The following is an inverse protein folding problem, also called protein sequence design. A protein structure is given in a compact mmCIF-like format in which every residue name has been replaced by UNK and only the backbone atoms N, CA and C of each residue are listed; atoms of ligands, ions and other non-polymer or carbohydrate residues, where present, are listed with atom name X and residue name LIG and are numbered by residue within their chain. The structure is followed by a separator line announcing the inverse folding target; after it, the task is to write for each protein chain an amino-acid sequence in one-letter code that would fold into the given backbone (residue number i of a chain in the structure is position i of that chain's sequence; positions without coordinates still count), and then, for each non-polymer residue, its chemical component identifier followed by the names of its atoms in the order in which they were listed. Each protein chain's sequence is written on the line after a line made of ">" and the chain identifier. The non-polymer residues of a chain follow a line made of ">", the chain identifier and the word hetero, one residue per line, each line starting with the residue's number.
data_IF_297498197714
#
_entry.id   IF_297498197714
#
_cell.length_a   1.000
_cell.length_b   1.000
_cell.length_c   1.000
_cell.angle_alpha   90.00
_cell.angle_beta   90.00
_cell.angle_gamma   90.00
#
_symmetry.space_group_name_H-M   'P 1'
#
loop_
_entity.id
_entity.type
_entity.pdbx_description
1 polymer ?
#
# COMPACT_ATOMS: atom_id res chain seq x y z
N UNK A 1 7.20 1.43 46.54
CA UNK A 1 7.77 1.95 45.57
C UNK A 1 7.14 0.99 44.50
N UNK A 2 7.11 2.09 43.45
CA UNK A 2 6.55 1.13 42.28
C UNK A 2 7.58 1.13 41.20
N UNK A 3 8.56 -0.10 41.12
CA UNK A 3 9.10 -0.19 40.20
C UNK A 3 8.32 0.17 38.27
N UNK A 4 9.18 1.25 38.07
CA UNK A 4 8.56 1.77 36.48
C UNK A 4 9.76 0.78 35.94
N UNK A 5 9.20 -0.61 35.06
CA UNK A 5 9.57 -1.31 34.36
C UNK A 5 9.86 -0.73 33.19
N UNK A 6 11.22 -0.09 32.57
CA UNK A 6 11.52 0.58 31.02
C UNK A 6 11.39 -0.82 29.81
N UNK A 7 9.99 0.09 29.99
CA UNK A 7 10.10 -0.89 28.28
C UNK A 7 11.53 -1.27 27.19
N UNK A 8 11.45 -2.17 27.44
CA UNK A 8 12.91 -2.45 26.08
C UNK A 8 12.23 -2.47 24.93
N UNK A 9 12.46 -1.68 23.89
CA UNK A 9 12.41 -1.76 22.54
C UNK A 9 13.24 -2.92 21.79
N UNK A 10 12.53 -3.43 20.99
CA UNK A 10 13.05 -4.68 19.76
C UNK A 10 14.15 -3.79 18.75
N UNK A 11 15.58 -4.12 18.48
CA UNK A 11 16.19 -3.36 17.79
C UNK A 11 15.69 -3.19 16.13
N UNK A 12 15.58 -1.78 16.11
CA UNK A 12 14.54 -1.49 14.44
C UNK A 12 13.19 -1.35 14.86
N UNK A 13 12.46 -1.82 15.73
CA UNK A 13 11.00 -1.55 16.21
C UNK A 13 10.62 -1.45 16.82
N UNK A 14 10.29 0.18 17.03
CA UNK A 14 10.49 1.12 18.44
C UNK A 14 9.21 1.29 18.79
N UNK A 15 8.15 0.03 18.00
CA UNK A 15 6.72 0.10 18.77
C UNK A 15 6.38 -1.52 19.11
N UNK A 16 7.06 -2.27 19.49
CA UNK A 16 7.37 -3.68 19.51
C UNK A 16 8.05 -3.56 20.74
N UNK A 17 8.00 -3.90 22.06
CA UNK A 17 8.81 -3.59 23.44
C UNK A 17 8.69 -4.67 24.10
N UNK A 18 9.51 -5.38 25.36
CA UNK A 18 9.13 -5.89 26.22
C UNK A 18 9.00 -5.18 27.57
N UNK A 19 8.11 -5.67 28.34
CA UNK A 19 7.77 -5.23 29.86
C UNK A 19 7.69 -5.98 30.22
N UNK A 20 8.78 -6.02 31.09
CA UNK A 20 9.50 -7.41 32.17
C UNK A 20 9.85 -8.39 30.93
N UNK A 21 8.82 -9.72 31.73
CA UNK A 21 8.63 -10.86 30.60
C UNK A 21 7.71 -10.64 29.49
N UNK A 22 7.05 -9.78 29.20
CA UNK A 22 5.79 -9.38 28.42
C UNK A 22 6.04 -8.93 26.71
N UNK A 23 5.90 -9.89 25.73
CA UNK A 23 6.19 -9.10 24.91
C UNK A 23 5.36 -7.94 24.57
N UNK A 24 4.70 -6.80 23.81
CA UNK A 24 3.85 -5.38 23.96
C UNK A 24 4.10 -5.24 22.21
N UNK A 25 3.19 -4.96 21.55
CA UNK A 25 3.37 -3.99 20.58
C UNK A 25 2.02 -3.03 21.35
N UNK A 26 2.63 -1.32 20.95
CA UNK A 26 2.52 -0.26 21.46
C UNK A 26 2.12 -0.43 22.61
N UNK A 27 1.28 -0.25 23.46
CA UNK A 27 0.15 -0.75 25.14
C UNK A 27 -0.13 -1.89 24.86
N UNK A 28 -0.30 -2.74 24.37
CA UNK A 28 -1.40 -3.77 24.23
C UNK A 28 -0.21 -4.94 24.17
N UNK A 29 -0.49 -6.31 25.50
CA UNK A 29 0.10 -7.49 25.25
C UNK A 29 0.09 -8.14 24.34
N UNK A 30 0.89 -8.68 23.86
CA UNK A 30 0.53 -10.36 22.21
C UNK A 30 -0.32 -11.92 23.33
N UNK A 31 0.18 -11.63 24.28
CA UNK A 31 -0.56 -12.95 25.11
C UNK A 31 -1.90 -12.32 25.43
N UNK A 32 -2.41 -11.45 25.96
CA UNK A 32 -3.84 -11.17 25.50
C UNK A 32 -4.70 -10.99 24.24
N UNK A 33 -3.63 -10.64 23.17
CA UNK A 33 -4.33 -10.99 21.68
C UNK A 33 -4.61 -12.39 21.40
N UNK A 34 -3.39 -13.05 21.44
CA UNK A 34 -3.58 -14.23 21.11
C UNK A 34 -4.79 -14.87 22.10
N UNK A 35 -4.77 -14.56 23.65
CA UNK A 35 -5.92 -15.22 24.15
C UNK A 35 -7.52 -14.93 23.81
N UNK A 36 -7.43 -13.86 22.92
CA UNK A 36 -8.38 -13.26 22.55
C UNK A 36 -9.35 -13.65 20.90
N UNK A 37 -8.36 -14.02 20.20
CA UNK A 37 -8.28 -14.02 18.78
C UNK A 37 -8.21 -15.78 18.58
N UNK A 38 -7.29 -16.39 19.32
CA UNK A 38 -6.59 -17.40 18.95
C UNK A 38 -5.40 -17.35 18.35
N UNK A 39 -4.33 -18.10 17.72
CA UNK A 39 -3.08 -18.62 17.16
C UNK A 39 -3.41 -19.66 15.91
N UNK A 40 -2.97 -19.53 14.83
CA UNK A 40 -1.89 -18.31 14.25
C UNK A 40 -2.53 -16.74 14.34
N UNK A 41 -1.79 -15.57 14.49
CA UNK A 41 -2.11 -14.57 14.41
C UNK A 41 -1.14 -13.48 14.17
N UNK A 42 -1.35 -12.22 12.69
CA UNK A 42 -1.22 -10.86 12.38
C UNK A 42 -1.36 -10.04 13.46
N UNK A 43 -0.54 -9.79 14.14
CA UNK A 43 -0.48 -8.15 14.34
C UNK A 43 0.48 -6.85 14.02
N UNK A 44 -0.56 -5.60 13.66
CA UNK A 44 -0.16 -4.69 12.55
C UNK A 44 -0.21 -3.53 13.48
N UNK A 45 0.78 -3.15 14.15
CA UNK A 45 0.98 -1.53 14.23
C UNK A 45 0.84 -0.92 13.49
N UNK A 46 -0.38 -0.05 14.21
CA UNK A 46 -0.89 1.71 13.25
C UNK A 46 0.49 2.65 13.51
N UNK A 47 0.69 2.81 14.89
CA UNK A 47 2.04 3.65 15.11
C UNK A 47 3.08 3.43 13.75
N UNK A 48 3.83 1.79 13.86
CA UNK A 48 4.93 2.14 13.04
C UNK A 48 4.46 2.21 11.68
N UNK A 49 3.04 1.67 11.43
CA UNK A 49 2.63 1.93 9.49
C UNK A 49 2.65 3.54 9.50
N UNK A 50 1.85 4.54 10.46
CA UNK A 50 2.40 5.73 10.42
C UNK A 50 3.56 6.61 10.19
N UNK A 51 4.66 5.73 11.57
CA UNK A 51 5.86 6.43 11.46
C UNK A 51 6.59 6.00 10.58
N UNK A 52 6.58 5.13 9.66
CA UNK A 52 7.16 4.72 8.02
C UNK A 52 6.71 5.33 7.44
N UNK A 53 5.29 6.08 6.96
CA UNK A 53 4.63 7.04 6.22
C UNK A 53 5.32 8.31 5.83
N UNK A 54 5.48 8.80 7.38
CA UNK A 54 5.90 10.29 8.14
C UNK A 54 7.79 10.10 7.68
N UNK A 55 7.91 9.32 7.59
CA UNK A 55 9.91 9.08 7.45
C UNK A 55 9.84 9.31 6.33
N UNK A 56 8.95 8.62 4.95
CA UNK A 56 8.96 8.98 3.36
C UNK A 56 8.29 10.47 3.24
N UNK A 57 7.75 10.72 3.47
CA UNK A 57 7.35 11.85 3.50
C UNK A 57 8.02 13.14 4.20
N UNK A 58 8.82 13.40 5.27
CA UNK A 58 9.67 13.69 5.29
C UNK A 58 10.72 13.93 4.09
N UNK A 59 11.47 12.43 3.90
CA UNK A 59 12.98 12.41 3.25
C UNK A 59 12.58 13.40 1.78
N UNK A 60 11.18 13.07 1.56
CA UNK A 60 10.49 14.17 0.01
C UNK A 60 9.83 15.70 0.50
N UNK A 61 10.38 16.15 1.52
CA UNK A 61 9.39 17.35 1.65
C UNK A 61 10.17 18.27 0.81
N UNK A 62 9.54 19.46 0.46
CA UNK A 62 9.43 20.06 -1.06
C UNK A 62 9.87 19.55 -2.06
N UNK A 63 9.68 18.52 -2.12
CA UNK A 63 9.09 17.16 -3.67
C UNK A 63 8.14 17.29 -3.68
N UNK A 64 7.47 17.72 -5.42
CA UNK A 64 6.33 16.91 -6.23
C UNK A 64 6.64 15.41 -5.47
N UNK A 65 6.53 14.78 -4.71
CA UNK A 65 6.22 13.24 -4.57
C UNK A 65 4.86 12.95 -4.03
N UNK A 66 4.47 11.94 -4.56
CA UNK A 66 3.13 11.14 -3.68
C UNK A 66 3.78 9.96 -3.38
N UNK A 67 3.41 9.59 -2.37
CA UNK A 67 3.45 8.34 -1.50
C UNK A 67 2.53 7.62 -1.38
N UNK A 68 2.48 6.17 -2.32
CA UNK A 68 1.43 5.38 -2.63
C UNK A 68 1.48 4.04 -1.75
N UNK A 69 0.76 3.36 -1.11
CA UNK A 69 0.82 1.81 -0.60
C UNK A 69 0.54 1.17 -1.59
N UNK A 70 1.89 0.17 -1.68
CA UNK A 70 1.46 -1.29 -2.36
C UNK A 70 0.47 -2.00 -2.10
N UNK A 71 -1.35 -2.14 -2.65
CA UNK A 71 -1.93 -3.03 -1.79
C UNK A 71 -1.38 -4.39 -1.55
N UNK A 72 -0.55 -5.02 -2.76
CA UNK A 72 -0.23 -6.46 -2.02
C UNK A 72 0.18 -6.71 -0.84
N UNK A 73 0.77 -5.21 -0.14
CA UNK A 73 1.24 -6.10 1.07
C UNK A 73 0.10 -6.41 2.29
N UNK A 74 -0.51 -6.03 2.39
CA UNK A 74 -2.02 -5.72 3.01
C UNK A 74 -2.90 -5.07 2.80
N UNK A 75 -4.41 -5.96 2.30
CA UNK A 75 -5.15 -5.29 1.73
C UNK A 75 -6.21 -5.38 2.13
N UNK A 76 -6.41 -5.30 4.29
CA UNK A 76 -7.02 -5.51 5.43
C UNK A 76 -7.85 -3.83 4.74
N UNK A 77 -8.94 -3.78 4.82
CA UNK A 77 -9.54 -2.78 4.97
C UNK A 77 -9.25 -1.59 5.65
N UNK A 78 -9.19 -2.50 7.50
CA UNK A 78 -8.62 -1.49 8.76
C UNK A 78 -7.17 -0.87 8.03
N UNK A 79 -6.10 -1.73 7.68
CA UNK A 79 -5.18 -0.95 7.47
C UNK A 79 -4.63 0.15 6.02
N UNK A 80 -5.74 -0.05 5.17
CA UNK A 80 -6.21 0.95 4.28
C UNK A 80 -6.53 2.28 4.35
N UNK A 81 -7.11 1.94 5.65
CA UNK A 81 -8.03 3.10 5.81
C UNK A 81 -6.87 3.88 6.81
N UNK A 82 -6.56 3.41 7.77
CA UNK A 82 -5.02 3.80 8.13
C UNK A 82 -4.35 5.12 7.48
N UNK A 83 -3.82 4.05 6.05
CA UNK A 83 -3.26 5.10 5.31
C UNK A 83 -3.97 6.23 4.33
N UNK A 84 -5.25 5.69 4.22
CA UNK A 84 -6.14 6.93 3.74
C UNK A 84 -6.34 7.94 4.08
N UNK A 85 -6.73 7.87 5.58
CA UNK A 85 -6.90 8.78 6.81
C UNK A 85 -5.41 9.84 6.84
N UNK A 86 -4.43 9.24 6.66
CA UNK A 86 -3.07 9.88 6.61
C UNK A 86 -2.71 10.24 5.07
N UNK A 87 -3.47 10.47 4.31
CA UNK A 87 -3.56 11.02 3.09
C UNK A 87 -2.58 10.31 1.93
N UNK A 88 -2.32 9.23 2.07
CA UNK A 88 -1.40 8.45 1.06
C UNK A 88 -2.16 7.83 0.56
N UNK A 89 -1.73 7.90 -1.52
CA UNK A 89 -2.38 7.42 -2.27
C UNK A 89 -2.13 5.68 -2.08
N UNK A 90 -2.37 4.89 -3.44
CA UNK A 90 -2.47 3.50 -3.35
C UNK A 90 -2.05 2.53 -4.68
N UNK A 91 -1.26 2.01 -4.60
CA UNK A 91 -0.75 1.19 -5.88
C UNK A 91 -1.68 0.29 -6.15
N UNK A 92 -2.29 -0.51 -7.16
CA UNK A 92 -3.47 -1.37 -7.26
C UNK A 92 -3.01 -2.15 -8.18
N UNK A 93 -3.66 -3.70 -8.54
CA UNK A 93 -3.30 -4.06 -9.92
C UNK A 93 -4.28 -5.21 -10.15
N UNK A 94 -5.86 -4.58 -9.47
CA UNK A 94 -7.21 -4.84 -9.62
C UNK A 94 -8.04 -3.95 -9.56
N UNK A 95 -9.64 -4.40 -10.11
CA UNK A 95 -10.50 -3.57 -9.99
C UNK A 95 -10.86 -3.98 -8.37
N UNK A 96 -10.99 -5.16 -8.26
CA UNK A 96 -10.97 -5.58 -6.96
C UNK A 96 -10.45 -4.67 -5.41
N UNK A 97 -9.52 -4.75 -5.73
CA UNK A 97 -8.29 -3.55 -5.08
C UNK A 97 -9.20 -2.02 -5.02
N UNK A 98 -9.24 -1.37 -5.86
CA UNK A 98 -9.49 -0.31 -6.38
C UNK A 98 -11.18 -0.43 -5.61
N UNK A 99 -12.02 -1.42 -5.99
CA UNK A 99 -13.58 -1.29 -4.76
C UNK A 99 -12.69 -1.08 -3.17
N UNK A 100 -11.61 -1.77 -3.24
CA UNK A 100 -11.40 -2.12 -1.42
C UNK A 100 -10.75 -0.43 -0.63
N UNK A 101 -9.98 0.41 -2.15
CA UNK A 101 -9.36 1.50 -1.54
C UNK A 101 -10.74 2.64 -1.53
N UNK A 102 -11.65 2.32 -2.15
CA UNK A 102 -12.92 3.28 -2.17
C UNK A 102 -14.05 3.41 -1.23
N UNK A 103 -13.84 1.95 -0.62
CA UNK A 103 -14.26 1.69 0.48
C UNK A 103 -13.51 2.11 1.90
N UNK A 104 -12.20 1.82 1.59
CA UNK A 104 -11.46 2.49 2.81
C UNK A 104 -11.82 4.21 2.89
N UNK A 105 -12.20 4.78 1.69
CA UNK A 105 -12.06 6.24 1.61
C UNK A 105 -10.64 6.93 1.16
N UNK A 106 -10.44 5.88 0.58
CA UNK A 106 -9.20 6.26 -0.34
C UNK A 106 -9.42 7.40 -1.51
N UNK A 107 -8.39 8.11 -1.68
CA UNK A 107 -8.76 9.37 -2.91
C UNK A 107 -8.42 8.23 -4.18
N UNK A 108 -9.62 8.39 -5.53
CA UNK A 108 -9.23 8.19 -6.48
C UNK A 108 -8.21 8.77 -6.93
N UNK A 109 -8.09 10.12 -7.40
CA UNK A 109 -6.95 10.52 -8.30
C UNK A 109 -5.80 10.74 -7.33
N UNK A 110 -5.40 9.62 -6.28
CA UNK A 110 -4.10 9.30 -6.01
C UNK A 110 -4.01 7.79 -6.01
N UNK A 111 -4.56 7.35 -6.85
CA UNK A 111 -4.58 5.48 -6.93
C UNK A 111 -4.18 5.74 -8.25
N UNK A 112 -3.04 4.98 -8.14
CA UNK A 112 -1.54 4.23 -9.73
C UNK A 112 -2.29 2.85 -9.86
N UNK A 113 -2.93 2.03 -11.21
CA UNK A 113 -3.02 1.25 -10.91
C UNK A 113 -1.73 0.54 -12.26
N UNK A 114 -1.25 -0.56 -11.56
CA UNK A 114 -0.14 -1.18 -11.83
C UNK A 114 -0.77 -2.52 -12.69
N UNK A 115 0.63 -3.61 -12.91
CA UNK A 115 0.16 -5.12 -13.17
C UNK A 115 -0.52 -4.56 -14.76
N UNK A 116 0.47 -6.44 -15.37
CA UNK A 116 0.17 -6.71 -16.86
C UNK A 116 -1.34 -7.27 -17.18
N UNK A 117 -2.05 -7.37 -16.12
CA UNK A 117 -3.56 -7.92 -16.48
C UNK A 117 -4.73 -7.32 -16.48
N UNK A 118 -4.64 -5.82 -16.99
CA UNK A 118 -6.01 -4.99 -16.83
C UNK A 118 -6.06 -5.34 -17.75
N UNK A 119 -7.92 -5.53 -17.55
CA UNK A 119 -8.88 -5.95 -18.52
C UNK A 119 -9.84 -4.50 -18.91
N UNK A 120 -10.15 -4.79 -20.24
CA UNK A 120 -11.14 -3.48 -20.56
C UNK A 120 -11.83 -2.77 -19.57
N UNK A 121 -12.89 -3.98 -18.87
CA UNK A 121 -13.49 -3.67 -17.66
C UNK A 121 -13.40 -2.74 -16.45
N UNK A 122 -11.97 -3.71 -16.48
CA UNK A 122 -11.29 -2.73 -14.90
C UNK A 122 -10.75 -1.27 -15.18
N UNK A 123 -10.40 -1.28 -16.58
CA UNK A 123 -9.71 0.13 -17.11
C UNK A 123 -11.04 1.14 -16.87
N UNK A 124 -12.53 0.49 -17.85
CA UNK A 124 -13.38 1.40 -17.58
C UNK A 124 -13.94 1.94 -16.34
N UNK A 125 -13.61 1.10 -15.11
CA UNK A 125 -14.33 1.18 -13.73
C UNK A 125 -13.23 2.34 -13.39
N UNK A 126 -11.58 2.38 -13.21
CA UNK A 126 -10.67 3.21 -13.00
C UNK A 126 -11.07 4.50 -13.48
N UNK A 127 -11.15 4.31 -15.09
CA UNK A 127 -11.23 5.65 -15.43
C UNK A 127 -12.89 6.61 -15.10
N UNK A 128 -13.93 5.37 -14.58
CA UNK A 128 -15.07 6.22 -14.70
C UNK A 128 -15.26 7.18 -12.93
N UNK A 129 -14.16 6.59 -12.20
CA UNK A 129 -13.97 6.89 -10.90
C UNK A 129 -12.68 7.97 -10.78
N UNK A 130 -11.87 7.98 -11.89
CA UNK A 130 -10.99 9.33 -12.01
C UNK A 130 -9.98 8.96 -11.09
N UNK A 131 -8.97 7.51 -11.58
CA UNK A 131 -7.40 7.14 -11.05
C UNK A 131 -6.76 8.13 -11.38
N UNK A 132 -5.55 8.14 -10.67
CA UNK A 132 -4.53 9.29 -10.89
C UNK A 132 -3.76 8.81 -12.14
N UNK A 133 -3.41 7.61 -12.01
CA UNK A 133 -2.56 7.02 -13.16
C UNK A 133 -2.69 5.43 -13.41
N UNK A 134 -2.44 5.48 -14.81
CA UNK A 134 -2.38 3.69 -15.04
C UNK A 134 -0.69 3.40 -15.68
N UNK A 135 0.22 3.13 -14.98
CA UNK A 135 1.44 2.18 -14.98
C UNK A 135 1.09 1.40 -16.50
N UNK A 136 1.20 1.97 -17.69
CA UNK A 136 1.19 1.21 -18.62
C UNK A 136 2.39 0.30 -18.92
N UNK A 137 2.23 -0.94 -19.22
CA UNK A 137 3.94 -2.26 -19.33
C UNK A 137 3.25 -2.72 -20.68
N UNK A 138 2.73 -2.58 -21.79
CA UNK A 138 3.59 -2.24 -23.09
C UNK A 138 1.94 -1.85 -24.26
N UNK A 139 2.76 -2.19 -25.35
CA UNK A 139 2.24 -0.87 -26.50
C UNK A 139 0.68 -1.53 -26.41
N UNK A 140 0.38 -2.74 -26.64
CA UNK A 140 -0.92 -3.50 -26.73
C UNK A 140 -1.97 -2.83 -25.55
N UNK A 141 -1.46 -2.99 -24.40
CA UNK A 141 -2.40 -2.52 -23.23
C UNK A 141 -2.72 -0.96 -23.46
N UNK A 142 -1.73 0.13 -24.10
CA UNK A 142 -1.41 1.70 -24.16
C UNK A 142 -3.07 1.32 -25.49
N UNK A 143 -2.90 0.39 -26.65
CA UNK A 143 -4.59 0.73 -27.47
C UNK A 143 -5.11 0.39 -26.76
N UNK A 144 -5.17 -0.59 -25.95
CA UNK A 144 -6.60 -1.23 -25.13
C UNK A 144 -6.76 -0.06 -24.40
N UNK A 145 -6.26 0.64 -23.42
CA UNK A 145 -6.74 1.50 -23.20
C UNK A 145 -6.96 3.28 -23.57
N UNK A 146 -6.82 3.53 -24.81
CA UNK A 146 -6.40 4.13 -25.92
C UNK A 146 -8.03 4.37 -26.67
N UNK A 147 -8.18 3.25 -26.64
CA UNK A 147 -9.80 2.58 -26.73
C UNK A 147 -11.00 3.04 -26.02
N UNK A 148 -10.45 2.33 -24.99
CA UNK A 148 -11.55 2.50 -23.66
C UNK A 148 -11.70 4.18 -23.23
N UNK A 149 -10.61 4.99 -23.48
CA UNK A 149 -10.96 6.15 -23.00
C UNK A 149 -11.66 6.84 -23.79
N UNK A 150 -11.38 6.84 -25.39
CA UNK A 150 -12.09 7.40 -26.25
C UNK A 150 -13.83 6.61 -26.26
N UNK A 151 -13.85 6.14 -25.73
CA UNK A 151 -15.33 5.03 -26.36
C UNK A 151 -16.09 6.02 -25.05
N UNK A 152 -15.70 6.60 -23.83
CA UNK A 152 -15.77 6.85 -22.72
C UNK A 152 -15.48 8.51 -22.58
N UNK A 153 -15.38 9.33 -23.70
CA UNK A 153 -15.39 10.71 -24.07
C UNK A 153 -13.99 10.89 -22.76
N UNK A 154 -12.91 10.39 -22.25
CA UNK A 154 -12.25 10.71 -21.01
C UNK A 154 -10.66 10.56 -22.08
N UNK A 155 -9.45 10.95 -21.20
CA UNK A 155 -8.50 11.30 -21.26
C UNK A 155 -7.88 10.51 -19.88
N UNK A 156 -6.81 9.06 -20.67
CA UNK A 156 -6.34 8.33 -19.50
C UNK A 156 -5.16 8.74 -18.76
N UNK A 157 -4.75 9.70 -17.53
CA UNK A 157 -3.30 9.80 -17.34
C UNK A 157 -2.69 7.94 -17.34
N UNK A 158 -1.43 8.27 -17.72
CA UNK A 158 -0.68 7.21 -18.13
C UNK A 158 1.10 7.34 -17.46
N UNK A 159 1.56 6.51 -17.34
CA UNK A 159 2.94 6.70 -16.91
C UNK A 159 3.43 5.26 -17.31
N UNK A 160 4.45 5.33 -18.52
CA UNK A 160 4.88 3.97 -19.06
C UNK A 160 6.15 3.14 -18.43
N UNK A 161 5.79 2.37 -17.82
CA UNK A 161 6.71 1.00 -17.07
C UNK A 161 7.81 0.57 -18.13
N UNK A 162 8.66 1.18 -17.80
CA UNK A 162 9.97 0.48 -18.67
C UNK A 162 10.98 -0.57 -17.86
N UNK A 163 10.90 -2.25 -18.07
CA UNK A 163 11.33 -3.43 -17.47
C UNK A 163 13.16 -3.38 -18.51
N UNK A 164 14.01 -2.77 -17.98
CA UNK A 164 15.06 -2.53 -18.63
C UNK A 164 15.56 -4.53 -18.63
N UNK A 165 15.65 -4.90 -19.63
CA UNK A 165 16.33 -6.40 -19.86
C UNK A 165 17.90 -6.16 -19.39
N UNK A 166 18.44 -5.83 -18.21
CA UNK A 166 19.80 -5.97 -17.55
C UNK A 166 19.68 -7.38 -17.08
N UNK A 167 20.89 -8.31 -17.18
CA UNK A 167 20.78 -9.49 -16.61
C UNK A 167 20.45 -9.80 -15.45
N UNK A 168 19.93 -10.93 -15.42
CA UNK A 168 18.58 -11.25 -14.22
C UNK A 168 19.11 -11.64 -13.01
N UNK A 169 20.75 -12.11 -13.28
CA UNK A 169 21.71 -13.16 -12.19
C UNK A 169 21.54 -11.87 -10.90
N UNK A 170 21.31 -10.23 -11.15
CA UNK A 170 21.43 -9.53 -10.29
C UNK A 170 20.06 -8.45 -9.86
N UNK A 171 19.43 -9.03 -10.53
CA UNK A 171 18.14 -7.75 -10.69
C UNK A 171 16.34 -8.22 -10.28
N UNK A 172 17.05 -9.63 -9.92
CA UNK A 172 15.61 -9.96 -9.56
C UNK A 172 15.16 -9.97 -8.09
N UNK A 173 14.10 -9.11 -7.73
CA UNK A 173 13.74 -8.86 -6.42
C UNK A 173 12.82 -10.20 -6.28
N UNK A 174 12.85 -10.52 -4.93
CA UNK A 174 12.09 -11.85 -4.58
C UNK A 174 10.76 -11.49 -4.27
N UNK A 175 10.17 -10.24 -4.52
CA UNK A 175 8.82 -9.94 -5.07
C UNK A 175 8.01 -9.89 -6.33
N UNK A 176 8.88 -10.91 -7.31
CA UNK A 176 8.50 -10.47 -8.70
C UNK A 176 8.11 -12.37 -9.26
N UNK A 177 8.48 -12.90 -7.73
CA UNK A 177 8.03 -14.49 -8.14
C UNK A 177 6.88 -14.80 -7.79
#
# INVERSE_FOLDING_TARGET
>A
MTATSTATALPGQPHIAYSGDQLMVEGVRLSDLARAHGTPLFVYSKAAMLSALAAYQRGFAGRQAQICYAMKANSSLAVLQVFANAGCGFDIVSAGELARVLAAGGDPAKVIFSGVGKTRAEMQQALKVGIGCFNVESEAELDVLSDVAVSMGKQAPVSLRVNPNVCLLYTSDAADD
#
